data_IF_574836616801
#
_entry.id   IF_574836616801
#
_cell.length_a   1.000
_cell.length_b   1.000
_cell.length_c   1.000
_cell.angle_alpha   90.00
_cell.angle_beta   90.00
_cell.angle_gamma   90.00
#
_symmetry.space_group_name_H-M   'P 1'
#
loop_
_entity.id
_entity.type
_entity.pdbx_description
1 polymer ?
#
# COMPACT_ATOMS: atom_id res chain seq x y z
N UNK A 1 -10.30 18.93 13.59
CA UNK A 1 -8.67 18.54 13.38
C UNK A 1 -8.65 17.45 14.40
N UNK A 2 -8.71 16.80 15.52
CA UNK A 2 -8.42 15.46 16.20
C UNK A 2 -8.58 13.99 16.09
N UNK A 3 -10.06 14.24 15.23
CA UNK A 3 -10.80 12.85 14.95
C UNK A 3 -10.25 12.28 13.32
N UNK A 4 -10.05 13.08 12.29
CA UNK A 4 -9.25 13.02 11.08
C UNK A 4 -7.36 12.37 11.65
N UNK A 5 -6.89 12.89 12.43
CA UNK A 5 -5.39 12.53 13.05
C UNK A 5 -5.45 10.99 13.94
N UNK A 6 -6.53 11.12 14.18
CA UNK A 6 -7.04 9.63 15.38
C UNK A 6 -7.27 8.94 14.71
N UNK A 7 -7.79 8.67 13.68
CA UNK A 7 -8.13 7.82 12.05
C UNK A 7 -6.52 7.09 11.42
N UNK A 8 -5.76 8.42 10.86
CA UNK A 8 -4.61 8.64 10.21
C UNK A 8 -3.74 7.38 11.34
N UNK A 9 -3.43 7.80 12.53
CA UNK A 9 -2.60 7.07 13.54
C UNK A 9 -3.21 5.55 13.56
N UNK A 10 -4.20 5.55 13.39
CA UNK A 10 -4.78 3.74 13.92
C UNK A 10 -4.92 3.26 12.59
N UNK A 11 -4.91 3.49 11.21
CA UNK A 11 -4.48 2.63 10.13
C UNK A 11 -3.04 2.59 9.91
N UNK A 12 -1.99 2.91 10.34
CA UNK A 12 -0.41 3.47 10.24
C UNK A 12 -0.01 2.12 11.35
N UNK A 13 -0.78 2.25 12.55
CA UNK A 13 -0.54 1.24 13.69
C UNK A 13 -1.28 -0.30 13.50
N UNK A 14 -2.49 -0.11 12.30
CA UNK A 14 -2.22 -1.24 12.04
C UNK A 14 -2.00 -2.14 11.39
N UNK A 15 -1.49 -1.28 10.56
CA UNK A 15 -0.35 -1.58 9.64
C UNK A 15 0.81 -2.40 9.90
N UNK A 16 1.53 -1.45 10.73
CA UNK A 16 2.48 -2.08 11.44
C UNK A 16 2.84 -3.38 12.38
N UNK A 17 1.39 -3.44 12.74
CA UNK A 17 0.76 -4.50 13.52
C UNK A 17 1.20 -5.90 12.32
N UNK A 18 0.56 -5.20 11.63
CA UNK A 18 -0.01 -6.70 10.18
C UNK A 18 1.82 -7.09 9.81
N UNK A 19 2.90 -6.39 8.87
CA UNK A 19 3.68 -6.05 9.05
C UNK A 19 4.53 -7.13 10.05
N UNK A 20 4.50 -6.47 11.26
CA UNK A 20 5.17 -7.43 12.36
C UNK A 20 4.51 -8.88 12.84
N UNK A 21 3.40 -8.66 12.68
CA UNK A 21 2.75 -10.21 12.53
C UNK A 21 3.32 -11.59 11.78
N UNK A 22 3.57 -10.70 10.29
CA UNK A 22 3.75 -11.21 9.39
C UNK A 22 5.23 -11.82 9.07
N UNK A 23 6.04 -10.48 9.79
CA UNK A 23 7.46 -11.14 9.94
C UNK A 23 7.89 -11.93 10.75
N UNK A 24 7.14 -12.18 12.33
CA UNK A 24 7.06 -13.21 13.56
C UNK A 24 6.77 -14.41 13.11
N UNK A 25 6.36 -14.57 12.37
CA UNK A 25 5.52 -16.03 11.75
C UNK A 25 5.84 -16.30 10.54
N UNK A 26 6.80 -15.21 9.77
CA UNK A 26 7.38 -15.84 8.38
C UNK A 26 6.27 -15.82 7.20
N UNK A 27 5.39 -15.25 7.50
CA UNK A 27 4.05 -15.16 6.56
C UNK A 27 4.41 -14.28 5.35
N UNK A 28 3.66 -14.91 3.91
CA UNK A 28 3.61 -14.06 3.10
C UNK A 28 2.37 -13.34 3.55
N UNK A 29 2.66 -12.04 2.79
CA UNK A 29 1.60 -10.71 2.68
C UNK A 29 1.47 -10.57 1.48
N UNK A 30 -0.41 -11.21 0.91
CA UNK A 30 -1.45 -10.79 0.02
C UNK A 30 -1.95 -9.52 -0.19
N UNK A 31 -2.51 -9.04 -1.08
CA UNK A 31 -2.70 -8.02 -0.84
C UNK A 31 -3.34 -7.88 -2.51
N UNK A 32 -4.82 -8.06 -2.21
CA UNK A 32 -5.39 -7.97 -3.69
C UNK A 32 -5.95 -6.35 -4.06
N UNK A 33 -6.65 -6.39 -5.22
CA UNK A 33 -6.89 -4.92 -5.70
C UNK A 33 -5.87 -3.96 -5.92
N UNK A 34 -4.56 -4.84 -5.97
CA UNK A 34 -3.70 -3.52 -6.01
C UNK A 34 -3.82 -2.25 -6.91
N UNK A 35 -4.52 -2.38 -7.82
CA UNK A 35 -5.02 -1.32 -8.84
C UNK A 35 -5.75 -0.27 -8.47
N UNK A 36 -6.56 -0.48 -7.08
CA UNK A 36 -7.60 0.17 -6.54
C UNK A 36 -6.28 1.49 -5.48
N UNK A 37 -5.44 0.47 -4.94
CA UNK A 37 -4.71 0.99 -3.79
C UNK A 37 -3.62 1.50 -4.36
N UNK A 38 -2.72 0.86 -5.61
CA UNK A 38 -1.66 1.82 -6.38
C UNK A 38 -1.92 2.45 -7.56
N UNK A 39 -3.55 3.29 -7.37
CA UNK A 39 -4.14 3.99 -8.82
C UNK A 39 -3.12 5.29 -8.91
N UNK A 40 -3.12 5.60 -10.52
CA UNK A 40 -2.52 6.81 -10.79
C UNK A 40 -2.54 7.83 -9.60
N UNK A 41 -2.32 8.60 -9.22
CA UNK A 41 -2.71 9.63 -8.36
C UNK A 41 -3.21 10.98 -9.26
N UNK A 42 -4.42 11.26 -8.74
CA UNK A 42 -5.39 11.89 -8.86
C UNK A 42 -4.82 13.22 -8.50
N UNK A 43 -5.23 14.09 -9.64
CA UNK A 43 -5.02 15.77 -9.18
C UNK A 43 -6.27 15.84 -7.59
N UNK A 44 -5.16 16.15 -6.71
CA UNK A 44 -5.83 16.71 -5.57
C UNK A 44 -6.84 17.56 -5.30
N UNK A 45 -8.05 17.16 -5.32
CA UNK A 45 -8.83 18.06 -5.06
C UNK A 45 -9.82 18.38 -4.07
N UNK A 46 -9.66 17.33 -2.99
CA UNK A 46 -10.07 17.62 -1.23
C UNK A 46 -8.90 17.25 -0.66
N UNK A 47 -9.23 18.02 1.05
CA UNK A 47 -8.16 17.13 1.97
C UNK A 47 -8.72 15.69 2.15
N UNK A 48 -9.28 15.03 1.90
CA UNK A 48 -9.45 13.87 2.24
C UNK A 48 -8.48 13.21 1.15
N UNK A 49 -8.48 13.50 -0.27
CA UNK A 49 -7.78 12.87 -1.69
C UNK A 49 -6.16 12.88 -0.87
N UNK A 50 -5.79 14.20 -0.06
CA UNK A 50 -4.41 14.57 0.71
C UNK A 50 -3.80 12.78 1.85
N UNK A 51 -5.14 12.95 2.28
CA UNK A 51 -4.68 11.80 3.05
C UNK A 51 -4.45 10.18 2.65
N UNK A 52 -5.43 10.08 1.93
CA UNK A 52 -5.78 8.69 1.38
C UNK A 52 -3.83 8.34 0.59
N UNK A 53 -3.29 9.51 -0.06
CA UNK A 53 -2.20 9.98 -0.56
C UNK A 53 -0.97 9.58 0.29
N UNK A 54 -1.14 10.04 1.75
CA UNK A 54 -0.10 9.70 2.81
C UNK A 54 -0.10 8.40 2.96
N UNK A 55 -1.33 7.66 3.58
CA UNK A 55 -1.37 6.39 3.72
C UNK A 55 -0.80 5.27 2.80
N UNK A 56 -1.01 5.33 1.47
CA UNK A 56 -0.59 4.83 0.40
C UNK A 56 1.15 5.04 0.50
N UNK A 57 2.03 6.31 0.77
CA UNK A 57 3.12 6.50 0.97
C UNK A 57 3.45 5.99 1.63
N UNK A 58 2.77 5.77 2.97
CA UNK A 58 3.19 4.93 4.47
C UNK A 58 3.33 3.35 3.98
N UNK A 59 2.31 2.92 3.23
CA UNK A 59 2.17 1.31 3.00
C UNK A 59 3.43 0.99 2.15
N UNK A 60 3.63 1.54 0.78
CA UNK A 60 4.86 1.48 0.29
C UNK A 60 6.18 1.63 0.75
N UNK A 61 6.39 2.27 1.63
CA UNK A 61 7.51 2.13 1.99
C UNK A 61 7.71 1.33 3.33
N UNK A 62 6.47 0.18 4.27
CA UNK A 62 6.46 -0.90 4.12
C UNK A 62 6.83 -2.21 3.91
N UNK A 63 6.30 -1.62 2.75
CA UNK A 63 6.35 -3.03 1.54
C UNK A 63 7.91 -2.76 1.54
N UNK A 64 8.47 -1.74 1.29
CA UNK A 64 9.96 -1.82 1.01
C UNK A 64 11.08 -1.72 1.91
N UNK A 65 10.51 -1.81 2.98
CA UNK A 65 11.08 -2.56 4.22
C UNK A 65 10.86 -4.19 4.30
N UNK A 66 10.14 -4.46 3.95
CA UNK A 66 9.50 -5.97 5.02
C UNK A 66 10.54 -6.49 3.93
N UNK A 67 11.49 -7.62 4.39
CA UNK A 67 12.39 -8.84 3.88
C UNK A 67 11.31 -9.94 3.41
N UNK A 68 10.17 -10.20 3.73
CA UNK A 68 9.16 -11.45 3.54
C UNK A 68 8.71 -11.33 1.85
N UNK A 69 8.22 -11.98 1.72
CA UNK A 69 7.49 -12.65 0.36
C UNK A 69 6.31 -11.13 0.42
N UNK A 70 6.13 -10.61 -0.19
CA UNK A 70 4.51 -9.81 -1.09
C UNK A 70 4.00 -9.94 -2.01
N UNK A 71 2.88 -10.69 -2.23
CA UNK A 71 2.16 -10.69 -3.63
C UNK A 71 0.85 -9.53 -3.63
N UNK A 72 1.12 -9.07 -4.94
CA UNK A 72 -0.09 -8.30 -5.23
C UNK A 72 -0.49 -8.90 -6.34
N UNK A 73 -2.09 -8.57 -6.37
CA UNK A 73 -2.74 -9.05 -7.37
C UNK A 73 -4.13 -8.06 -7.83
N UNK A 74 -4.39 -7.80 -9.33
CA UNK A 74 -4.32 -6.45 -9.80
C UNK A 74 -5.57 -6.74 -10.89
N UNK A 75 -6.70 -6.43 -11.10
CA UNK A 75 -7.63 -6.73 -12.20
C UNK A 75 -7.00 -6.16 -13.78
N UNK A 76 -6.85 -5.09 -13.87
CA UNK A 76 -5.54 -4.02 -14.75
C UNK A 76 -4.24 -3.51 -14.04
N UNK A 77 -3.60 -3.63 -15.18
CA UNK A 77 -2.41 -3.07 -14.82
C UNK A 77 -1.85 -2.08 -15.13
N UNK A 78 -3.00 -1.12 -16.39
CA UNK A 78 -2.64 -0.25 -16.14
C UNK A 78 -3.01 1.40 -15.80
N UNK A 79 -3.73 1.01 -14.68
CA UNK A 79 -4.36 1.86 -13.57
C UNK A 79 -3.00 2.03 -12.97
N UNK A 80 -2.64 1.17 -12.36
CA UNK A 80 -1.02 0.96 -11.26
C UNK A 80 -0.24 2.40 -11.74
N UNK A 81 0.27 2.90 -10.84
CA UNK A 81 1.44 3.90 -10.66
C UNK A 81 2.45 2.97 -11.43
N UNK A 82 3.10 3.37 -12.06
CA UNK A 82 4.41 3.32 -13.28
C UNK A 82 5.64 3.14 -12.71
N UNK A 83 5.63 4.35 -11.89
CA UNK A 83 7.20 4.11 -10.74
C UNK A 83 6.43 3.03 -9.38
N UNK A 84 5.49 2.23 -8.94
CA UNK A 84 5.34 0.99 -8.01
C UNK A 84 5.58 0.24 -8.98
N UNK A 85 5.36 -0.37 -10.13
CA UNK A 85 5.69 -1.47 -11.18
C UNK A 85 7.09 -1.83 -11.50
N UNK A 86 7.91 -0.46 -11.38
CA UNK A 86 9.15 -0.37 -11.67
C UNK A 86 9.69 -0.85 -10.22
N UNK A 87 8.96 -1.08 -8.96
CA UNK A 87 9.87 -1.24 -7.46
C UNK A 87 9.61 -2.52 -7.68
N UNK A 88 8.49 -3.22 -8.26
CA UNK A 88 8.47 -4.84 -8.49
C UNK A 88 9.48 -5.73 -8.92
N UNK A 89 9.81 -6.87 -8.32
CA UNK A 89 10.90 -7.55 -8.52
C UNK A 89 10.65 -8.57 -9.44
N UNK A 90 9.34 -8.56 -9.93
CA UNK A 90 8.54 -9.53 -10.91
C UNK A 90 6.87 -9.09 -11.37
N UNK A 91 6.71 -9.08 -12.31
CA UNK A 91 5.85 -9.25 -12.61
C UNK A 91 5.43 -10.18 -13.51
N UNK A 92 4.29 -11.40 -13.43
CA UNK A 92 3.60 -12.06 -13.84
C UNK A 92 2.12 -11.68 -14.62
N UNK A 93 2.20 -11.47 -15.91
CA UNK A 93 1.18 -11.54 -16.54
C UNK A 93 0.23 -13.06 -17.22
N UNK A 94 -0.84 -13.05 -17.03
CA UNK A 94 -1.63 -14.34 -17.17
C UNK A 94 -3.28 -14.11 -18.48
#
# INVERSE_FOLDING_TARGET
SAVVSKYIGETEKKLDRLFKNAEDKNAILLFEEADALFAKRTRIRDAHDRYANQEVAYLQQRIAMHEGLVIFTAKTKTNIDPAFIRRLRAVVSF
#
